data_IF_944133452282
#
_entry.id   IF_944133452282
#
_cell.length_a   1.000
_cell.length_b   1.000
_cell.length_c   1.000
_cell.angle_alpha   90.00
_cell.angle_beta   90.00
_cell.angle_gamma   90.00
#
_symmetry.space_group_name_H-M   'P 1'
#
loop_
_entity.id
_entity.type
_entity.pdbx_description
1 polymer ?
#
# COMPACT_ATOMS: atom_id res chain seq x y z
N UNK A 1 -10.10 -13.00 -0.24
CA UNK A 1 -9.27 -12.50 0.44
C UNK A 1 -9.88 -11.38 1.64
N UNK A 2 -9.38 -11.90 3.05
CA UNK A 2 -9.46 -11.36 4.03
C UNK A 2 -8.69 -10.21 4.72
N UNK A 3 -8.57 -9.32 4.81
CA UNK A 3 -7.98 -8.03 5.52
C UNK A 3 -8.51 -7.30 6.49
N UNK A 4 -7.51 -7.10 7.38
CA UNK A 4 -7.65 -6.90 8.96
C UNK A 4 -6.88 -5.55 8.93
N UNK A 5 -7.19 -4.59 10.30
CA UNK A 5 -6.07 -4.02 10.64
C UNK A 5 -5.14 -2.83 9.55
N UNK A 6 -6.24 -2.24 8.50
CA UNK A 6 -5.41 -1.38 7.67
C UNK A 6 -5.72 -0.25 8.32
N UNK A 7 -4.36 0.43 8.24
CA UNK A 7 -3.45 2.05 8.10
C UNK A 7 -2.80 2.42 7.46
N UNK A 8 -3.26 3.64 7.43
CA UNK A 8 -2.21 4.37 6.43
C UNK A 8 -1.00 5.11 7.14
N UNK A 9 -0.10 5.12 6.71
CA UNK A 9 1.46 5.10 7.56
C UNK A 9 2.25 5.60 6.76
N UNK A 10 2.51 6.53 5.96
CA UNK A 10 2.94 7.34 5.05
C UNK A 10 2.26 7.71 3.53
N UNK A 11 2.15 8.72 3.47
CA UNK A 11 2.01 9.66 2.22
C UNK A 11 3.54 10.18 1.52
N UNK A 12 3.40 10.40 0.17
CA UNK A 12 4.59 11.34 -0.31
C UNK A 12 3.89 12.18 -1.94
N UNK A 13 3.22 13.31 -1.89
CA UNK A 13 2.74 13.44 -3.33
C UNK A 13 1.75 12.73 -3.82
N UNK A 14 1.63 11.75 -4.96
CA UNK A 14 0.54 10.59 -4.87
C UNK A 14 0.90 9.65 -4.80
N UNK A 15 1.70 9.19 -3.80
CA UNK A 15 2.20 8.03 -3.56
C UNK A 15 1.44 7.54 -1.74
N UNK A 16 0.98 6.43 -1.67
CA UNK A 16 0.52 6.36 -0.39
C UNK A 16 1.05 5.24 0.10
N UNK A 17 0.74 4.74 2.06
CA UNK A 17 1.40 3.84 2.03
C UNK A 17 0.55 3.47 3.13
N UNK A 18 0.41 1.96 2.95
CA UNK A 18 -1.21 1.27 4.07
C UNK A 18 -0.15 0.00 4.24
N UNK A 19 -0.67 -0.06 5.27
CA UNK A 19 0.08 -1.46 6.52
C UNK A 19 -1.38 -1.79 6.68
N UNK A 20 -1.51 -3.52 6.69
CA UNK A 20 -2.62 -4.45 6.30
C UNK A 20 -2.21 -6.05 7.05
N UNK A 21 -2.98 -6.38 7.55
CA UNK A 21 -2.79 -7.97 7.96
C UNK A 21 -3.46 -8.85 6.55
N UNK A 22 -3.04 -9.55 5.88
CA UNK A 22 -4.01 -10.72 5.40
C UNK A 22 -3.77 -11.98 5.77
N UNK A 23 -4.84 -12.82 5.34
CA UNK A 23 -4.82 -14.08 6.06
C UNK A 23 -4.60 -15.41 4.89
N UNK A 24 -3.63 -15.64 4.60
CA UNK A 24 -2.44 -16.57 4.26
C UNK A 24 -3.65 -18.07 4.46
N UNK A 25 -3.46 -18.66 3.18
CA UNK A 25 -3.77 -19.97 3.12
C UNK A 25 -3.79 -21.01 4.11
N UNK A 26 -2.60 -20.95 4.95
CA UNK A 26 -2.06 -21.73 6.32
C UNK A 26 -3.09 -21.28 7.73
N UNK A 27 -3.65 -20.36 7.13
CA UNK A 27 -4.59 -19.42 8.72
C UNK A 27 -3.64 -18.43 9.53
N UNK A 28 -2.50 -18.04 8.93
CA UNK A 28 -1.81 -17.04 9.70
C UNK A 28 -2.03 -15.70 8.88
N UNK A 29 -1.86 -14.71 10.04
CA UNK A 29 -1.84 -13.51 9.46
C UNK A 29 -0.73 -12.45 9.15
N UNK A 30 -0.31 -12.68 8.10
CA UNK A 30 0.57 -12.05 7.44
C UNK A 30 0.74 -10.27 7.52
N UNK A 31 1.37 -9.73 7.93
CA UNK A 31 1.56 -8.15 7.86
C UNK A 31 1.74 -8.07 6.21
N UNK A 32 1.21 -6.92 6.07
CA UNK A 32 1.59 -6.80 4.46
C UNK A 32 1.74 -4.93 4.20
N UNK A 33 2.57 -4.12 3.55
CA UNK A 33 2.20 -3.00 3.10
C UNK A 33 2.14 -2.66 1.84
N UNK A 34 1.12 -1.96 1.37
CA UNK A 34 0.10 -1.66 0.15
C UNK A 34 0.51 -0.13 0.20
N UNK A 35 1.01 -0.24 -1.33
CA UNK A 35 1.98 0.81 -1.94
C UNK A 35 0.40 1.31 -2.52
N UNK A 36 -0.18 2.92 -2.87
CA UNK A 36 -1.37 3.06 -3.59
C UNK A 36 -0.40 4.23 -4.56
N UNK A 37 -0.65 4.11 -5.66
CA UNK A 37 -0.26 5.72 -6.61
C UNK A 37 -1.48 5.80 -7.44
N UNK A 38 -1.74 7.50 -7.34
CA UNK A 38 -2.78 8.43 -7.35
C UNK A 38 -2.48 9.13 -8.91
N UNK A 39 -3.15 9.56 -9.99
CA UNK A 39 -2.98 10.54 -10.73
C UNK A 39 -4.21 11.11 -10.62
N UNK A 40 -3.77 12.63 -11.38
CA UNK A 40 -4.94 13.64 -11.83
C UNK A 40 -5.55 13.49 -13.05
N UNK A 41 -6.32 12.40 -13.57
CA UNK A 41 -7.01 12.40 -14.57
C UNK A 41 -8.56 13.57 -14.72
N UNK A 42 -7.89 14.72 -15.86
CA UNK A 42 -9.50 15.32 -15.56
C UNK A 42 -9.91 16.44 -14.50
N UNK A 43 -9.04 16.27 -13.98
CA UNK A 43 -9.30 17.33 -12.53
C UNK A 43 -9.53 16.05 -11.16
N UNK A 44 -9.73 14.87 -11.85
CA UNK A 44 -10.49 14.02 -10.71
C UNK A 44 -8.72 13.15 -10.08
N UNK A 45 -8.33 12.69 -8.68
CA UNK A 45 -7.98 12.03 -8.28
C UNK A 45 -8.06 10.88 -8.25
N UNK A 46 -7.62 9.94 -9.01
CA UNK A 46 -7.56 8.64 -9.51
C UNK A 46 -6.61 7.53 -8.72
N UNK A 47 -7.06 6.17 -8.00
CA UNK A 47 -5.89 5.48 -7.67
C UNK A 47 -5.48 4.78 -9.39
N UNK A 48 -4.17 4.56 -8.91
CA UNK A 48 -3.94 3.82 -10.72
C UNK A 48 -4.04 2.22 -10.36
N UNK A 49 -4.44 1.64 -11.17
CA UNK A 49 -4.29 0.20 -11.05
C UNK A 49 -2.86 -0.49 -10.21
N UNK A 50 -1.88 0.15 -10.11
CA UNK A 50 -0.90 -0.17 -9.82
C UNK A 50 -0.93 0.15 -7.81
N UNK A 51 -0.88 -1.31 -7.39
CA UNK A 51 -0.85 -1.56 -6.19
C UNK A 51 0.20 -2.56 -5.63
N UNK A 52 1.34 -1.88 -5.85
CA UNK A 52 2.49 -2.94 -5.23
C UNK A 52 1.95 -3.58 -3.67
N UNK A 53 2.88 -4.71 -3.06
CA UNK A 53 2.60 -5.12 -2.14
C UNK A 53 3.94 -5.07 -1.76
N UNK A 54 4.93 -4.86 -0.44
CA UNK A 54 5.49 -5.61 0.22
C UNK A 54 5.53 -6.24 1.26
N UNK A 55 6.44 -6.97 1.72
CA UNK A 55 6.59 -7.90 2.92
C UNK A 55 7.63 -6.86 3.73
N UNK A 56 8.70 -6.37 3.60
CA UNK A 56 9.31 -5.33 3.97
C UNK A 56 8.73 -4.28 4.64
N UNK A 57 8.71 -3.24 5.53
CA UNK A 57 8.54 -2.07 6.15
C UNK A 57 9.86 -1.22 5.24
N UNK A 58 10.81 -1.40 5.04
CA UNK A 58 12.00 -0.64 4.78
C UNK A 58 12.15 -0.37 3.15
N UNK A 59 11.46 -1.72 2.67
CA UNK A 59 11.24 -1.66 1.27
C UNK A 59 9.91 -0.86 0.28
N UNK A 60 8.82 -1.08 1.74
CA UNK A 60 7.52 0.15 1.52
C UNK A 60 8.53 1.91 1.49
N UNK A 61 8.97 1.71 2.15
CA UNK A 61 9.38 2.73 3.30
C UNK A 61 10.22 3.52 1.84
N UNK A 62 10.88 2.62 1.15
CA UNK A 62 11.75 3.33 0.20
C UNK A 62 11.30 3.60 -1.17
N UNK A 63 9.90 2.64 -1.15
CA UNK A 63 9.41 2.56 -2.84
C UNK A 63 8.15 3.99 -2.44
N UNK A 64 8.16 4.78 -1.25
CA UNK A 64 6.94 5.78 -1.11
C UNK A 64 7.83 6.97 -0.75
N UNK A 65 9.30 6.76 -0.62
CA UNK A 65 10.38 8.22 -0.86
C UNK A 65 11.15 8.07 -2.30
N UNK A 66 10.58 7.33 -3.30
CA UNK A 66 11.14 7.56 -4.40
C UNK A 66 10.84 8.94 -5.31
N UNK A 67 11.21 9.80 -5.87
CA UNK A 67 11.12 10.73 -6.25
C UNK A 67 11.42 10.69 -7.82
#
# INVERSE_FOLDING_TARGET
>A
MQERNKELIGANGDRQLWRLEILQPNGQWDKVYQGKVFMNVQGVRKQTPDDPAFIGQAEAQAWLLQV
#
